data_IF_138079362803
#
_entry.id   IF_138079362803
#
_cell.length_a   1.000
_cell.length_b   1.000
_cell.length_c   1.000
_cell.angle_alpha   90.00
_cell.angle_beta   90.00
_cell.angle_gamma   90.00
#
_symmetry.space_group_name_H-M   'P 1'
#
loop_
_entity.id
_entity.type
_entity.pdbx_description
1 polymer ?
#
# COMPACT_ATOMS: atom_id res chain seq x y z
N UNK A 1 16.27 -20.62 -2.57
CA UNK A 1 14.67 -21.29 -3.26
C UNK A 1 13.97 -22.42 -2.69
N UNK A 2 14.78 -23.40 -1.73
CA UNK A 2 14.81 -24.49 -1.08
C UNK A 2 13.27 -24.34 -0.58
N UNK A 3 12.98 -23.25 0.38
CA UNK A 3 12.10 -23.18 1.11
C UNK A 3 10.50 -22.98 0.35
N UNK A 4 10.84 -22.54 -0.57
CA UNK A 4 9.39 -21.96 -1.64
C UNK A 4 9.09 -23.25 -2.25
N UNK A 5 9.79 -24.42 -2.60
CA UNK A 5 9.57 -26.23 -2.96
C UNK A 5 9.01 -26.14 -1.80
N UNK A 6 9.52 -26.43 -0.54
CA UNK A 6 8.97 -26.95 0.25
C UNK A 6 7.37 -26.13 1.14
N UNK A 7 7.54 -25.11 0.80
CA UNK A 7 5.77 -24.21 0.34
C UNK A 7 4.98 -24.28 -0.67
N UNK A 8 5.45 -24.54 -1.19
CA UNK A 8 4.48 -25.60 -2.24
C UNK A 8 3.74 -27.16 -2.14
N UNK A 9 4.68 -27.98 -1.88
CA UNK A 9 4.89 -29.12 -1.22
C UNK A 9 3.58 -29.23 0.34
N UNK A 10 3.41 -28.29 0.47
CA UNK A 10 2.77 -27.86 1.85
C UNK A 10 1.25 -28.59 1.22
N UNK A 11 0.53 -29.05 2.37
CA UNK A 11 -0.96 -28.91 2.14
C UNK A 11 -1.77 -27.45 2.88
N UNK A 12 -0.65 -26.62 2.90
CA UNK A 12 -1.47 -25.59 3.96
C UNK A 12 -1.76 -24.41 2.43
N UNK A 13 -2.89 -23.81 2.28
CA UNK A 13 -2.99 -22.97 1.19
C UNK A 13 -2.98 -21.47 1.31
N UNK A 14 -2.41 -20.99 2.51
CA UNK A 14 -2.31 -19.61 2.72
C UNK A 14 -0.61 -19.77 2.18
N UNK A 15 0.41 -21.12 2.90
CA UNK A 15 1.79 -21.04 2.50
C UNK A 15 1.73 -21.46 1.03
N UNK A 16 0.70 -22.12 0.15
CA UNK A 16 1.13 -21.77 -1.61
C UNK A 16 0.65 -20.79 -1.96
N UNK A 17 -0.30 -19.38 -1.62
CA UNK A 17 -0.11 -18.49 -2.21
C UNK A 17 0.83 -17.70 -1.65
N UNK A 18 1.39 -17.47 -0.26
CA UNK A 18 2.72 -16.73 -0.19
C UNK A 18 4.40 -17.26 -1.16
N UNK A 19 3.91 -19.00 -1.43
CA UNK A 19 5.22 -19.45 -2.33
C UNK A 19 5.05 -18.45 -3.77
N UNK A 20 3.63 -18.57 -3.99
CA UNK A 20 3.58 -18.33 -5.37
C UNK A 20 3.76 -16.63 -5.91
N UNK A 21 3.96 -15.77 -4.42
CA UNK A 21 3.85 -14.41 -4.81
C UNK A 21 5.78 -14.36 -4.37
N UNK A 22 5.90 -14.76 -3.80
CA UNK A 22 8.03 -14.73 -3.47
C UNK A 22 7.98 -15.54 -4.79
N UNK A 23 7.72 -16.66 -5.40
CA UNK A 23 8.41 -16.87 -6.11
C UNK A 23 8.45 -16.23 -8.03
N UNK A 24 7.12 -15.46 -7.53
CA UNK A 24 7.13 -14.30 -8.95
C UNK A 24 7.81 -12.95 -8.53
N UNK A 25 8.15 -12.53 -7.30
CA UNK A 25 8.89 -11.15 -7.47
C UNK A 25 10.22 -11.91 -6.16
N UNK A 26 11.34 -13.14 -6.54
CA UNK A 26 12.12 -13.25 -5.66
C UNK A 26 12.92 -12.56 -5.64
N UNK A 27 13.77 -11.86 -6.87
CA UNK A 27 14.72 -11.06 -7.23
C UNK A 27 14.89 -10.03 -6.26
N UNK A 28 13.25 -9.26 -6.23
CA UNK A 28 12.62 -7.87 -5.29
C UNK A 28 12.59 -8.03 -4.68
N UNK A 29 12.19 -9.33 -3.74
CA UNK A 29 12.17 -9.53 -2.27
C UNK A 29 13.47 -9.69 -1.69
N UNK A 30 14.63 -10.40 -2.07
CA UNK A 30 15.96 -10.22 -1.87
C UNK A 30 16.47 -9.32 -1.39
N UNK A 31 16.50 -8.73 -2.85
CA UNK A 31 16.64 -6.92 -2.81
C UNK A 31 16.01 -5.74 -1.93
N UNK A 32 14.69 -6.11 -1.47
CA UNK A 32 14.27 -5.44 -0.75
C UNK A 32 14.99 -5.92 0.88
N UNK A 33 14.85 -6.67 1.12
CA UNK A 33 15.93 -7.31 2.47
C UNK A 33 17.09 -6.97 2.19
N UNK A 34 17.82 -7.25 1.05
CA UNK A 34 19.22 -6.78 1.34
C UNK A 34 19.70 -5.06 1.25
N UNK A 35 18.96 -4.64 0.74
CA UNK A 35 18.86 -2.72 0.81
C UNK A 35 17.97 -2.22 2.13
N UNK A 36 17.40 -3.23 3.24
CA UNK A 36 16.78 -2.74 4.28
C UNK A 36 15.46 -1.71 3.49
N UNK A 37 15.01 -2.07 2.63
CA UNK A 37 13.75 -1.25 2.12
C UNK A 37 12.56 -1.45 2.82
N UNK A 38 12.51 -0.16 3.69
CA UNK A 38 10.79 -0.36 4.16
C UNK A 38 9.67 -0.26 3.34
N UNK A 39 8.49 -0.70 3.62
CA UNK A 39 7.50 -0.57 3.43
C UNK A 39 6.44 0.51 3.94
N UNK A 40 7.05 1.03 5.49
CA UNK A 40 6.01 1.61 6.24
C UNK A 40 5.81 2.82 6.17
N UNK A 41 6.37 4.18 4.45
CA UNK A 41 5.97 5.24 4.59
C UNK A 41 4.72 4.52 3.31
N UNK A 42 4.72 3.55 3.05
CA UNK A 42 3.85 3.60 1.86
C UNK A 42 2.35 2.72 2.82
N UNK A 43 2.32 1.97 3.82
CA UNK A 43 1.60 1.23 4.56
C UNK A 43 0.80 2.96 5.52
N UNK A 44 1.78 3.54 5.71
CA UNK A 44 1.54 4.93 6.44
C UNK A 44 0.69 5.97 5.93
N UNK A 45 0.78 5.87 4.42
CA UNK A 45 0.13 6.52 3.17
C UNK A 45 -1.41 5.96 3.40
N UNK A 46 -1.13 4.39 3.08
CA UNK A 46 -2.71 3.87 2.66
C UNK A 46 -3.35 3.72 3.82
N UNK A 47 -3.26 3.96 5.24
CA UNK A 47 -4.06 4.53 6.38
C UNK A 47 -4.60 5.35 6.78
N UNK A 48 -3.62 6.61 5.88
CA UNK A 48 -3.85 8.35 5.78
C UNK A 48 -5.34 7.93 4.66
N UNK A 49 -4.91 7.09 3.65
CA UNK A 49 -6.11 7.21 2.73
C UNK A 49 -7.15 6.74 3.69
N UNK A 50 -7.75 6.01 4.17
CA UNK A 50 -8.01 4.68 5.03
C UNK A 50 -9.07 5.96 5.94
N UNK A 51 -8.51 6.84 6.29
CA UNK A 51 -8.76 8.10 7.34
C UNK A 51 -9.52 8.78 6.44
N UNK A 52 -9.21 9.10 5.30
CA UNK A 52 -9.88 10.30 4.78
C UNK A 52 -11.18 9.65 4.22
N UNK A 53 -11.31 8.22 3.74
CA UNK A 53 -12.43 7.90 2.98
C UNK A 53 -13.03 7.47 4.27
N UNK A 54 -12.75 7.39 5.48
CA UNK A 54 -13.55 7.11 6.62
C UNK A 54 -14.69 8.56 6.96
N UNK A 55 -14.12 9.20 7.12
CA UNK A 55 -13.85 10.86 7.31
C UNK A 55 -14.79 11.39 6.24
N UNK A 56 -14.83 11.00 4.70
CA UNK A 56 -15.59 11.50 4.08
C UNK A 56 -17.29 11.20 4.06
N UNK A 57 -17.52 10.11 4.91
CA UNK A 57 -18.93 9.57 4.58
C UNK A 57 -19.45 9.35 3.54
N UNK A 58 -18.24 8.82 2.81
CA UNK A 58 -18.57 8.40 1.24
C UNK A 58 -18.90 8.87 -0.12
N UNK A 59 -17.49 9.16 -1.24
CA UNK A 59 -17.14 9.82 -2.04
C UNK A 59 -18.60 9.54 -3.12
N UNK A 60 -18.63 10.47 -4.04
CA UNK A 60 -19.71 10.33 -5.23
C UNK A 60 -18.91 9.42 -5.88
N UNK A 61 -17.44 9.18 -6.24
CA UNK A 61 -16.99 8.77 -6.76
C UNK A 61 -15.67 8.39 -7.09
N UNK A 62 -14.30 7.82 -7.43
CA UNK A 62 -12.81 7.79 -7.03
C UNK A 62 -12.29 9.12 -7.44
N UNK A 63 -12.88 10.25 -8.22
CA UNK A 63 -12.00 11.05 -8.29
C UNK A 63 -12.39 12.35 -6.93
N UNK A 64 -13.57 12.40 -6.77
CA UNK A 64 -13.48 12.57 -5.47
C UNK A 64 -12.84 12.76 -4.36
N UNK A 65 -12.57 10.98 -3.76
CA UNK A 65 -11.37 10.47 -3.06
C UNK A 65 -10.38 10.94 -3.87
N UNK A 66 -9.94 10.87 -4.78
CA UNK A 66 -8.63 10.99 -5.76
C UNK A 66 -8.26 12.82 -5.13
N UNK A 67 -9.02 13.28 -5.70
CA UNK A 67 -9.26 14.98 -4.90
C UNK A 67 -8.88 15.19 -3.52
N UNK A 68 -9.53 14.29 -2.35
CA UNK A 68 -9.16 14.76 -1.20
C UNK A 68 -8.00 14.30 -1.01
N UNK A 69 -7.49 13.25 -1.48
CA UNK A 69 -6.11 12.68 -1.04
C UNK A 69 -4.91 13.81 -1.26
N UNK A 70 -5.19 14.51 -2.74
CA UNK A 70 -4.12 15.15 -3.30
C UNK A 70 -4.19 16.59 -1.95
N UNK A 71 -5.57 16.95 -1.55
CA UNK A 71 -5.73 17.94 -0.85
C UNK A 71 -5.17 17.54 0.45
N UNK A 72 -5.48 16.60 0.79
CA UNK A 72 -5.34 16.33 2.29
C UNK A 72 -3.62 15.58 2.73
N UNK A 73 -2.88 15.27 1.21
CA UNK A 73 -1.47 14.73 1.49
C UNK A 73 -0.81 14.86 0.72
N UNK A 74 -0.74 15.66 -0.61
CA UNK A 74 -0.10 16.42 -2.07
C UNK A 74 0.83 17.23 -1.45
N UNK A 75 0.68 18.07 -0.13
CA UNK A 75 0.97 19.06 0.13
C UNK A 75 0.91 20.31 -0.22
N UNK A 76 -0.44 20.68 -0.82
CA UNK A 76 -1.03 21.62 -1.81
C UNK A 76 -1.22 23.11 -0.69
N UNK A 77 -0.60 23.86 -1.12
CA UNK A 77 -0.70 24.99 -0.39
C UNK A 77 -1.83 25.78 -1.11
N UNK A 78 -3.02 25.66 0.07
CA UNK A 78 -4.50 26.81 -0.19
C UNK A 78 -4.77 28.17 -0.12
N UNK A 79 -4.87 28.93 -0.81
CA UNK A 79 -4.92 30.23 0.27
C UNK A 79 -6.78 30.41 -0.03
N UNK A 80 -7.43 29.83 1.03
CA UNK A 80 -8.70 29.70 1.33
C UNK A 80 -9.08 31.31 1.03
N UNK A 81 -10.46 31.75 0.01
CA UNK A 81 -11.03 32.74 0.03
C UNK A 81 -11.88 33.69 1.20
N UNK A 82 -11.23 33.41 2.15
CA UNK A 82 -11.54 34.10 3.91
C UNK A 82 -10.58 34.25 4.50
N UNK A 83 -9.53 34.39 4.02
CA UNK A 83 -7.99 34.79 4.45
C UNK A 83 -7.77 36.05 3.91
N UNK A 84 -8.60 36.87 4.09
CA UNK A 84 -7.68 38.54 4.00
C UNK A 84 -7.13 38.55 5.13
#
# INVERSE_FOLDING_TARGET
RRWITRAFRSTIPAMRQLATRLKKYFQQTIAAVELGLSNSRAEGINSKIRVIQRRGYGHPGPDSLTAMIYLCLGGITLNLPTQT
#
